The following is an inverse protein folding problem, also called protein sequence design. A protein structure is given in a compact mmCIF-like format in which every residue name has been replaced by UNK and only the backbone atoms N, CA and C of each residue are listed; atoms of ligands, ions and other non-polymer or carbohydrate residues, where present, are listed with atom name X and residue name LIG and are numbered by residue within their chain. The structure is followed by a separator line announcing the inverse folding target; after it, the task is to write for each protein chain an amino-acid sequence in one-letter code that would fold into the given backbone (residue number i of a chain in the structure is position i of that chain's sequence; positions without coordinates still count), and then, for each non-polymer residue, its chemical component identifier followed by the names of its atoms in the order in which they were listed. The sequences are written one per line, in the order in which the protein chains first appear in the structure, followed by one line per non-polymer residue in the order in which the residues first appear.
data_IF_156778737840
#
_entry.id   IF_156778737840
#
_cell.length_a   1.000
_cell.length_b   1.000
_cell.length_c   1.000
_cell.angle_alpha   90.00
_cell.angle_beta   90.00
_cell.angle_gamma   90.00
#
_symmetry.space_group_name_H-M   'P 1'
#
loop_
_entity.id
_entity.type
_entity.pdbx_description
1 polymer ?
#
# COMPACT_ATOMS: atom_id res chain seq x y z
N UNK A 1 -57.48 -81.84 -29.55
CA UNK A 1 -56.81 -80.91 -29.79
C UNK A 1 -57.17 -79.66 -28.94
N UNK A 2 -56.29 -79.69 -27.71
CA UNK A 2 -55.85 -78.63 -26.74
C UNK A 2 -54.80 -77.76 -26.55
N UNK A 3 -55.07 -76.40 -27.40
CA UNK A 3 -54.22 -75.65 -26.83
C UNK A 3 -53.89 -75.26 -25.29
N UNK A 4 -52.59 -75.68 -25.02
CA UNK A 4 -52.11 -74.46 -23.58
C UNK A 4 -51.52 -73.52 -23.44
N UNK A 5 -51.64 -72.52 -23.03
CA UNK A 5 -51.28 -70.84 -22.83
C UNK A 5 -50.52 -71.25 -21.89
N UNK A 6 -49.08 -70.95 -22.38
CA UNK A 6 -48.03 -70.55 -21.53
C UNK A 6 -47.86 -69.14 -21.12
N UNK A 7 -48.30 -68.73 -19.13
CA UNK A 7 -48.47 -67.49 -19.45
C UNK A 7 -46.92 -67.12 -18.33
N UNK A 8 -46.21 -66.47 -19.07
CA UNK A 8 -44.25 -65.65 -19.05
C UNK A 8 -44.83 -64.44 -17.68
N UNK A 9 -44.34 -64.81 -16.55
CA UNK A 9 -43.88 -64.30 -15.10
C UNK A 9 -43.16 -63.37 -15.67
N UNK A 10 -43.12 -62.08 -16.02
CA UNK A 10 -42.00 -61.03 -15.57
C UNK A 10 -42.13 -60.23 -14.27
N UNK A 11 -41.04 -60.72 -13.56
CA UNK A 11 -40.50 -60.59 -12.35
C UNK A 11 -39.45 -59.38 -12.26
N UNK A 12 -40.32 -58.15 -12.44
CA UNK A 12 -39.40 -56.54 -11.81
C UNK A 12 -38.88 -56.65 -10.63
N UNK A 13 -37.70 -56.86 -11.04
CA UNK A 13 -36.36 -56.16 -9.93
C UNK A 13 -36.50 -54.74 -9.36
N UNK A 14 -37.04 -54.06 -8.86
CA UNK A 14 -36.79 -53.15 -8.33
C UNK A 14 -35.78 -52.97 -7.61
N UNK A 15 -34.65 -52.43 -8.08
CA UNK A 15 -33.03 -51.96 -7.36
C UNK A 15 -33.73 -50.36 -6.17
N UNK A 16 -33.98 -50.23 -5.63
CA UNK A 16 -33.86 -49.50 -5.24
C UNK A 16 -32.37 -48.75 -4.08
N UNK A 17 -32.11 -47.85 -4.81
CA UNK A 17 -30.62 -46.98 -5.10
C UNK A 17 -30.63 -46.06 -3.63
N UNK A 18 -30.44 -46.61 -2.79
CA UNK A 18 -30.06 -45.78 -2.01
C UNK A 18 -28.89 -45.02 -1.94
N UNK A 19 -29.30 -43.39 -2.28
CA UNK A 19 -28.28 -42.13 -2.70
C UNK A 19 -28.14 -41.96 -1.04
N UNK A 20 -26.81 -42.34 -0.91
CA UNK A 20 -26.36 -42.06 0.61
C UNK A 20 -25.83 -40.57 0.23
N UNK A 21 -26.55 -39.24 0.77
CA UNK A 21 -25.75 -38.13 0.50
C UNK A 21 -25.23 -37.72 1.15
N UNK A 22 -23.43 -37.78 1.16
CA UNK A 22 -22.98 -37.06 1.63
C UNK A 22 -22.62 -36.10 1.80
N UNK A 23 -22.92 -35.02 3.19
CA UNK A 23 -23.29 -34.18 3.50
C UNK A 23 -21.45 -33.46 3.31
N UNK A 24 -21.15 -32.32 2.65
CA UNK A 24 -20.44 -31.79 2.34
C UNK A 24 -19.40 -31.47 3.47
N UNK A 25 -18.84 -32.43 3.63
CA UNK A 25 -17.63 -31.65 4.49
C UNK A 25 -17.12 -30.85 5.07
N UNK A 26 -17.63 -30.33 6.28
CA UNK A 26 -17.05 -28.84 6.89
C UNK A 26 -15.86 -28.33 6.49
N UNK A 27 -15.41 -27.93 5.82
CA UNK A 27 -14.03 -27.32 5.48
C UNK A 27 -13.90 -26.31 7.09
N UNK A 28 -13.09 -27.10 7.55
CA UNK A 28 -12.88 -26.00 9.00
C UNK A 28 -11.92 -25.21 8.14
N UNK A 29 -12.68 -23.67 7.91
CA UNK A 29 -11.64 -22.80 7.73
C UNK A 29 -10.25 -23.23 8.54
N UNK A 30 -9.15 -23.24 8.51
CA UNK A 30 -8.21 -22.55 8.97
C UNK A 30 -7.97 -21.42 8.91
N UNK A 31 -8.45 -20.59 10.46
CA UNK A 31 -8.12 -19.47 10.93
C UNK A 31 -6.01 -19.05 10.27
N UNK A 32 -6.32 -18.40 8.73
CA UNK A 32 -5.02 -18.12 8.57
C UNK A 32 -4.21 -17.23 9.90
N UNK A 33 -3.05 -17.72 10.34
CA UNK A 33 -2.26 -17.38 11.21
C UNK A 33 -2.42 -15.74 10.92
N UNK A 34 -2.48 -14.96 11.86
CA UNK A 34 -2.28 -13.31 12.09
C UNK A 34 -0.92 -12.41 11.94
N UNK A 35 -0.46 -12.11 10.74
CA UNK A 35 0.37 -11.48 10.80
C UNK A 35 1.26 -10.22 12.12
N UNK A 36 2.47 -10.42 11.86
CA UNK A 36 2.94 -9.72 13.12
C UNK A 36 3.19 -8.60 13.02
N UNK A 37 3.14 -8.63 11.31
CA UNK A 37 3.86 -6.98 10.25
C UNK A 37 3.14 -7.05 9.38
N UNK A 38 2.66 -5.61 8.89
CA UNK A 38 2.21 -5.37 8.00
C UNK A 38 2.90 -3.85 7.15
N UNK A 39 3.26 -4.46 5.89
CA UNK A 39 4.00 -3.32 4.84
C UNK A 39 2.86 -2.90 3.55
N UNK A 40 2.76 -1.38 3.87
CA UNK A 40 1.55 -1.01 2.66
C UNK A 40 2.26 -0.40 1.89
N UNK A 41 2.48 -0.70 0.51
CA UNK A 41 2.87 -0.04 -0.14
C UNK A 41 2.62 0.40 -1.44
N UNK A 42 2.94 2.07 -1.57
CA UNK A 42 1.85 3.05 -2.93
C UNK A 42 2.29 3.05 -3.88
N UNK A 43 2.56 2.70 -5.14
CA UNK A 43 2.61 3.80 -5.97
C UNK A 43 1.67 5.03 -6.64
N UNK A 44 2.70 5.71 -5.77
CA UNK A 44 1.61 6.78 -6.17
C UNK A 44 1.56 6.89 -7.69
N UNK A 45 -0.51 7.24 -7.77
CA UNK A 45 -1.06 7.65 -9.44
C UNK A 45 -0.92 6.22 -10.02
N UNK A 46 -0.73 4.89 -9.39
CA UNK A 46 -0.38 3.65 -10.31
C UNK A 46 -1.86 3.20 -10.46
N UNK A 47 -2.46 2.67 -11.37
CA UNK A 47 -3.27 1.76 -11.86
C UNK A 47 -2.80 0.60 -12.80
N UNK A 48 -3.70 -0.26 -13.36
CA UNK A 48 -3.60 -1.43 -14.09
C UNK A 48 -2.65 -1.19 -15.78
N UNK A 49 -3.10 0.56 -15.80
CA UNK A 49 -2.47 0.90 -16.76
C UNK A 49 -0.42 1.14 -17.15
N UNK A 50 -0.19 1.87 -15.83
CA UNK A 50 1.41 2.48 -15.56
C UNK A 50 1.77 0.75 -15.01
N UNK A 51 1.19 -0.25 -14.57
CA UNK A 51 1.50 -1.12 -14.10
C UNK A 51 1.94 -2.24 -15.57
N UNK A 52 1.07 -2.16 -16.40
CA UNK A 52 1.23 -2.65 -17.94
C UNK A 52 2.61 -1.86 -18.55
N UNK A 53 2.33 -0.98 -18.69
CA UNK A 53 3.41 -0.35 -19.40
C UNK A 53 4.71 -0.43 -18.63
N UNK A 54 4.89 -0.66 -17.32
CA UNK A 54 6.27 -1.18 -16.33
C UNK A 54 6.47 -2.57 -17.04
N UNK A 55 5.31 -3.07 -17.03
CA UNK A 55 5.56 -4.86 -17.59
C UNK A 55 6.48 -4.77 -19.11
N UNK A 56 5.98 -4.10 -19.48
CA UNK A 56 6.43 -3.62 -20.97
C UNK A 56 7.92 -3.35 -20.83
N UNK A 57 7.93 -1.85 -20.42
CA UNK A 57 9.53 -1.59 -20.26
C UNK A 57 10.45 -2.24 -19.32
N UNK A 58 9.79 -3.19 -18.72
CA UNK A 58 10.90 -4.05 -17.89
C UNK A 58 11.71 -4.67 -18.76
N UNK A 59 11.21 -5.58 -20.10
CA UNK A 59 11.86 -6.87 -20.54
C UNK A 59 11.97 -7.99 -19.80
N UNK A 60 10.89 -8.20 -18.55
CA UNK A 60 11.31 -9.34 -17.47
C UNK A 60 10.12 -9.31 -16.66
N UNK A 61 9.64 -10.36 -16.48
CA UNK A 61 8.31 -10.25 -15.55
C UNK A 61 8.91 -9.20 -13.63
N UNK A 62 7.58 -8.68 -13.93
CA UNK A 62 7.79 -7.60 -12.72
C UNK A 62 7.42 -8.37 -11.56
N UNK A 63 8.34 -8.54 -10.08
CA UNK A 63 7.45 -8.94 -8.87
C UNK A 63 6.11 -9.12 -8.51
N UNK A 64 5.40 -8.00 -8.53
CA UNK A 64 4.21 -7.77 -8.60
C UNK A 64 3.30 -8.80 -9.92
N UNK A 65 3.82 -9.86 -10.62
CA UNK A 65 3.26 -10.42 -11.07
C UNK A 65 2.95 -11.91 -10.49
N UNK A 66 4.04 -12.11 -9.50
CA UNK A 66 4.10 -13.18 -8.52
C UNK A 66 2.69 -13.41 -7.48
N UNK A 67 2.31 -12.00 -7.84
CA UNK A 67 0.97 -12.03 -6.59
C UNK A 67 -0.30 -12.66 -7.24
N UNK A 68 -0.96 -13.60 -6.52
CA UNK A 68 -2.13 -14.05 -6.77
C UNK A 68 -3.60 -13.38 -6.01
N UNK A 69 -3.38 -12.99 -4.83
CA UNK A 69 -4.64 -12.10 -4.35
C UNK A 69 -4.32 -11.02 -4.76
N UNK A 70 -5.43 -10.79 -5.89
CA UNK A 70 -5.66 -9.15 -6.16
C UNK A 70 -7.20 -8.88 -6.08
N UNK A 71 -7.38 -7.60 -5.41
CA UNK A 71 -8.31 -7.13 -5.42
C UNK A 71 -8.75 -5.55 -6.51
N UNK A 72 -9.95 -4.81 -6.61
CA UNK A 72 -9.88 -3.55 -6.35
C UNK A 72 -10.36 -2.39 -5.70
N UNK A 73 -10.31 -1.09 -5.89
CA UNK A 73 -10.46 -0.45 -4.95
C UNK A 73 -10.64 0.79 -5.25
N UNK A 74 -11.97 1.35 -5.22
CA UNK A 74 -12.41 2.69 -5.60
C UNK A 74 -11.92 3.66 -4.61
N UNK A 75 -11.46 4.38 -5.98
CA UNK A 75 -10.77 5.51 -5.23
C UNK A 75 -11.10 7.08 -4.44
N UNK A 76 -12.38 7.41 -4.74
CA UNK A 76 -13.29 8.83 -4.50
C UNK A 76 -13.02 9.03 -3.11
N UNK A 77 -12.65 10.10 -2.87
CA UNK A 77 -12.73 11.08 -1.69
C UNK A 77 -13.67 11.28 -1.40
N UNK A 78 -14.57 12.54 -0.53
CA UNK A 78 -16.10 13.35 -0.25
C UNK A 78 -16.56 13.90 -1.78
N UNK A 79 -14.99 13.98 -2.75
CA UNK A 79 -15.61 14.24 -4.54
C UNK A 79 -15.00 12.76 -5.46
N UNK A 80 -15.61 13.00 -6.21
CA UNK A 80 -15.42 11.72 -7.25
C UNK A 80 -13.79 11.38 -7.86
N UNK A 81 -13.06 12.61 -7.90
CA UNK A 81 -11.86 12.08 -8.35
C UNK A 81 -11.01 12.80 -6.64
N UNK A 82 -10.30 11.67 -6.59
CA UNK A 82 -9.64 12.09 -5.29
C UNK A 82 -8.13 12.86 -5.50
N UNK A 83 -7.29 13.17 -4.74
CA UNK A 83 -6.13 13.26 -4.75
C UNK A 83 -5.15 12.42 -3.67
N UNK A 84 -3.88 12.83 -3.62
CA UNK A 84 -3.50 11.59 -2.81
C UNK A 84 -3.46 11.84 -1.08
N UNK A 85 -3.49 13.02 -0.76
CA UNK A 85 -3.97 13.40 0.28
C UNK A 85 -5.18 12.74 1.33
N UNK A 86 -6.02 12.73 0.67
CA UNK A 86 -7.71 11.94 1.03
C UNK A 86 -7.56 10.91 0.54
N UNK A 87 -6.58 10.19 -0.73
CA UNK A 87 -6.83 8.78 -0.74
C UNK A 87 -6.05 8.24 0.29
N UNK A 88 -4.57 8.44 0.86
CA UNK A 88 -4.09 8.70 2.20
C UNK A 88 -4.17 8.14 3.18
N UNK A 89 -5.13 8.88 3.49
CA UNK A 89 -5.94 9.63 4.63
C UNK A 89 -7.03 8.68 4.76
N UNK A 90 -8.03 7.98 3.75
CA UNK A 90 -8.75 7.31 3.68
C UNK A 90 -8.04 5.74 3.89
N UNK A 91 -6.65 5.31 3.40
CA UNK A 91 -6.17 4.08 4.09
C UNK A 91 -5.43 4.44 5.62
N UNK A 92 -5.45 5.33 5.91
CA UNK A 92 -4.32 5.74 7.30
C UNK A 92 -5.52 5.28 9.01
N UNK A 93 -6.69 5.95 8.42
CA UNK A 93 -7.46 6.17 9.11
C UNK A 93 -9.51 5.75 9.15
N UNK A 94 -9.40 5.19 7.83
CA UNK A 94 -10.47 4.58 7.58
C UNK A 94 -11.85 5.40 7.54
N UNK A 95 -11.11 6.84 7.15
CA UNK A 95 -12.37 8.17 6.34
C UNK A 95 -12.21 8.72 5.60
N UNK A 96 -13.07 8.48 4.62
CA UNK A 96 -13.07 9.20 3.61
C UNK A 96 -13.01 10.91 3.86
N UNK A 97 -12.48 11.72 3.64
CA UNK A 97 -11.72 13.21 3.58
C UNK A 97 -12.15 13.83 1.99
N UNK A 98 -11.67 15.56 2.97
CA UNK A 98 -12.01 16.42 1.63
C UNK A 98 -10.69 16.47 0.90
N UNK A 99 -10.44 16.57 -0.79
CA UNK A 99 -9.25 16.67 -1.44
C UNK A 99 -7.99 17.46 -0.61
N UNK A 100 -6.70 17.49 -0.24
CA UNK A 100 -5.95 17.88 0.16
C UNK A 100 -5.92 17.55 2.12
N UNK A 101 -6.79 17.46 2.42
CA UNK A 101 -6.82 17.29 3.78
C UNK A 101 -5.60 15.76 4.31
N UNK A 102 -5.35 15.69 5.24
CA UNK A 102 -4.28 15.24 6.10
C UNK A 102 -4.95 14.57 7.25
N UNK A 103 -5.13 13.31 7.65
CA UNK A 103 -5.20 12.42 8.51
C UNK A 103 -6.61 13.36 9.64
N UNK A 104 -7.20 13.41 8.53
CA UNK A 104 -8.96 14.34 9.57
C UNK A 104 -9.72 13.87 8.38
N UNK A 105 -10.90 13.69 8.98
CA UNK A 105 -12.14 13.49 8.74
C UNK A 105 -12.86 14.74 7.54
N UNK A 106 -13.79 14.38 6.86
CA UNK A 106 -14.35 16.12 6.26
C UNK A 106 -15.24 16.84 7.01
N UNK A 107 -14.78 16.71 8.49
CA UNK A 107 -15.57 17.86 9.61
C UNK A 107 -14.13 18.68 9.73
N UNK A 108 -13.02 17.97 9.51
CA UNK A 108 -11.74 18.23 10.05
C UNK A 108 -11.29 17.76 11.19
N UNK A 109 -11.78 17.25 11.73
CA UNK A 109 -11.86 16.66 13.22
C UNK A 109 -10.69 15.20 12.65
N UNK A 110 -9.53 15.40 13.81
CA UNK A 110 -8.38 14.57 13.63
C UNK A 110 -9.06 13.03 14.12
N UNK A 111 -8.19 12.50 13.18
CA UNK A 111 -8.53 10.78 13.61
C UNK A 111 -7.39 9.95 13.45
N UNK A 112 -7.62 9.05 14.64
CA UNK A 112 -6.48 7.93 15.01
C UNK A 112 -5.60 7.49 13.33
N UNK A 113 -4.52 7.36 13.17
CA UNK A 113 -3.83 6.46 11.93
C UNK A 113 -3.46 5.50 12.70
N UNK A 114 -3.56 4.71 11.45
CA UNK A 114 -3.18 2.84 11.55
C UNK A 114 -1.73 3.04 12.14
N UNK A 115 -1.00 4.22 12.16
CA UNK A 115 0.50 4.09 12.58
C UNK A 115 0.67 4.15 14.26
N UNK A 116 -0.09 5.19 14.71
CA UNK A 116 -0.69 5.59 15.57
C UNK A 116 -1.32 4.57 16.85
N UNK A 117 -2.37 3.98 15.85
CA UNK A 117 -3.22 2.36 16.90
C UNK A 117 -2.05 1.40 16.72
N UNK A 118 -0.70 0.97 16.03
CA UNK A 118 -0.13 0.53 16.16
C UNK A 118 0.47 0.60 16.68
N UNK A 119 1.33 1.95 17.23
CA UNK A 119 2.57 2.35 17.99
C UNK A 119 1.74 1.58 19.75
N UNK A 120 -0.11 2.79 19.44
CA UNK A 120 0.08 2.64 20.95
C UNK A 120 -0.31 0.89 21.17
N UNK A 121 -0.08 -0.07 20.70
CA UNK A 121 -0.21 -1.65 20.49
C UNK A 121 1.06 -2.17 20.64
N UNK A 122 1.96 -1.02 20.84
CA UNK A 122 3.81 -1.94 21.04
C UNK A 122 4.06 -1.79 19.58
N UNK A 123 3.79 -2.05 18.44
CA UNK A 123 4.32 -2.29 17.32
C UNK A 123 5.58 -1.08 17.08
N UNK A 124 6.54 -1.67 16.21
CA UNK A 124 6.94 -0.76 15.90
C UNK A 124 6.55 0.11 14.52
N UNK A 125 6.75 1.28 13.70
CA UNK A 125 6.10 2.37 13.29
C UNK A 125 7.52 3.11 12.08
N UNK A 126 6.72 2.42 10.47
CA UNK A 126 7.80 3.63 9.78
C UNK A 126 6.96 3.99 8.90
N UNK A 127 7.51 4.88 8.18
CA UNK A 127 7.14 5.66 6.93
C UNK A 127 8.33 5.94 6.02
N UNK A 128 8.11 5.75 4.66
CA UNK A 128 9.45 6.11 3.74
C UNK A 128 8.56 6.41 2.38
N UNK A 129 9.11 7.41 1.51
CA UNK A 129 8.79 8.21 0.65
C UNK A 129 9.85 8.32 -0.33
N UNK A 130 9.70 8.45 -1.76
CA UNK A 130 10.90 9.01 -2.46
C UNK A 130 10.66 10.40 -3.19
N UNK A 131 9.71 11.21 -2.03
CA UNK A 131 9.24 12.45 -2.22
C UNK A 131 9.35 13.12 -0.87
N UNK A 132 8.92 14.30 -0.63
CA UNK A 132 9.16 14.79 0.55
C UNK A 132 8.49 14.11 1.67
N UNK A 133 8.76 13.81 2.95
CA UNK A 133 8.07 13.34 3.54
C UNK A 133 7.09 14.11 4.42
N UNK A 134 7.29 15.23 3.99
CA UNK A 134 5.87 15.91 4.57
C UNK A 134 4.76 16.17 3.37
N UNK A 135 5.41 15.49 2.35
CA UNK A 135 3.81 15.76 1.28
C UNK A 135 2.97 14.58 1.49
N UNK A 136 1.93 14.65 0.79
CA UNK A 136 0.55 14.22 1.13
C UNK A 136 0.23 12.99 1.63
N UNK A 137 0.59 12.05 0.95
CA UNK A 137 0.30 10.37 0.94
C UNK A 137 1.44 9.74 2.43
N UNK A 138 3.21 10.35 2.63
CA UNK A 138 3.63 9.72 3.71
C UNK A 138 2.62 10.83 5.05
N UNK A 139 2.56 12.01 5.09
CA UNK A 139 1.99 13.07 6.03
C UNK A 139 0.51 12.34 6.44
N UNK A 140 -0.28 11.44 5.66
CA UNK A 140 -1.72 11.10 6.66
C UNK A 140 -1.86 9.84 6.98
N UNK A 141 -0.07 9.00 7.08
CA UNK A 141 -0.10 8.36 8.35
C UNK A 141 0.46 9.00 9.31
N UNK A 142 0.65 10.27 9.78
CA UNK A 142 1.72 10.64 11.08
C UNK A 142 0.89 11.76 11.01
N UNK A 143 0.37 12.90 10.67
CA UNK A 143 -0.14 14.05 11.05
C UNK A 143 -1.76 14.39 10.85
N UNK A 144 -2.29 15.28 11.38
CA UNK A 144 -3.82 15.96 11.60
C UNK A 144 -3.74 17.31 10.90
N UNK A 145 -3.75 17.63 9.76
CA UNK A 145 -3.62 19.03 9.23
C UNK A 145 -4.49 19.36 7.88
N UNK A 146 -5.72 20.31 8.26
CA UNK A 146 -6.66 20.56 6.88
C UNK A 146 -6.35 20.70 5.56
N UNK A 147 -4.84 20.94 5.47
CA UNK A 147 -4.31 20.94 4.32
C UNK A 147 -3.11 20.75 3.93
N UNK A 148 -2.73 19.63 2.80
CA UNK A 148 -1.47 19.07 2.76
C UNK A 148 -0.28 20.06 1.92
N UNK A 149 -0.98 21.83 2.22
CA UNK A 149 0.33 22.81 1.80
C UNK A 149 0.86 23.11 3.33
N UNK A 150 0.43 22.96 4.54
CA UNK A 150 1.11 22.95 5.75
C UNK A 150 2.14 22.29 5.56
N UNK A 151 2.84 22.34 5.76
CA UNK A 151 4.02 21.15 5.75
C UNK A 151 4.85 21.88 6.78
N UNK A 152 4.81 22.96 7.03
CA UNK A 152 5.84 23.33 8.22
C UNK A 152 5.00 22.55 9.42
N UNK A 153 3.51 22.49 9.11
CA UNK A 153 2.74 22.09 10.51
C UNK A 153 3.01 20.63 10.46
N UNK A 154 2.80 20.13 9.40
CA UNK A 154 3.06 18.50 9.04
C UNK A 154 4.58 17.99 9.59
N UNK A 155 5.54 19.19 9.37
CA UNK A 155 6.74 18.23 9.88
C UNK A 155 6.81 18.75 11.87
N UNK A 156 5.65 19.55 12.21
CA UNK A 156 5.63 19.52 13.83
C UNK A 156 5.32 18.56 14.09
N UNK A 157 4.21 18.00 13.41
CA UNK A 157 3.52 16.39 13.58
C UNK A 157 4.24 15.64 14.12
N UNK A 158 5.38 15.23 12.83
CA UNK A 158 6.27 14.32 13.01
C UNK A 158 7.15 14.32 13.79
N UNK A 159 7.10 15.35 14.19
CA UNK A 159 8.08 15.41 15.70
C UNK A 159 7.12 15.19 17.24
N UNK A 160 5.86 15.33 17.26
CA UNK A 160 5.24 14.92 17.83
C UNK A 160 4.98 13.17 17.87
N UNK A 161 4.88 12.78 16.79
CA UNK A 161 4.10 11.59 16.44
C UNK A 161 4.85 10.54 16.97
N UNK A 162 4.43 9.14 17.37
CA UNK A 162 4.79 7.77 18.14
C UNK A 162 5.71 7.10 17.05
N UNK A 163 6.29 7.82 15.89
CA UNK A 163 6.99 7.33 14.54
C UNK A 163 8.43 6.71 15.11
N UNK A 164 8.97 5.60 14.55
CA UNK A 164 10.00 5.20 14.97
C UNK A 164 11.41 5.43 13.59
N UNK A 165 10.49 5.49 12.63
CA UNK A 165 11.54 5.96 11.34
C UNK A 165 10.77 6.15 10.44
N UNK A 166 11.35 7.39 9.75
CA UNK A 166 10.97 8.02 8.50
C UNK A 166 11.79 8.51 7.54
N UNK A 167 12.27 7.99 6.35
CA UNK A 167 13.29 8.39 5.53
C UNK A 167 12.25 9.05 4.53
N UNK A 168 12.54 10.32 3.71
CA UNK A 168 12.65 10.99 2.14
C UNK A 168 12.47 12.01 2.31
N UNK A 169 12.54 12.88 1.05
CA UNK A 169 13.00 14.37 1.04
C UNK A 169 12.26 15.47 2.45
N UNK A 170 12.36 16.88 1.67
CA UNK A 170 11.76 17.79 2.26
C UNK A 170 12.59 18.51 3.55
N UNK A 171 13.63 17.95 3.96
CA UNK A 171 14.66 18.07 5.25
C UNK A 171 14.36 19.57 5.51
N UNK A 172 14.34 20.48 4.34
CA UNK A 172 14.05 21.71 4.63
C UNK A 172 12.57 22.39 5.26
N UNK A 173 11.99 21.86 5.38
CA UNK A 173 10.82 21.82 5.86
C UNK A 173 11.08 21.60 7.40
N UNK A 174 11.75 20.94 8.34
CA UNK A 174 12.21 20.43 9.51
C UNK A 174 13.20 22.05 9.78
N UNK A 175 14.40 22.71 9.29
CA UNK A 175 15.83 23.25 9.36
C UNK A 175 15.37 24.76 8.51
N UNK A 176 14.63 24.95 7.83
CA UNK A 176 14.55 26.34 7.00
C UNK A 176 12.98 26.59 6.80
N UNK A 177 12.82 26.57 8.34
CA UNK A 177 10.94 27.54 8.66
C UNK A 177 11.04 28.61 8.73
N UNK A 178 9.90 29.18 8.65
CA UNK A 178 10.13 30.84 8.68
C UNK A 178 9.38 31.26 10.32
N UNK A 179 9.48 30.31 11.20
CA UNK A 179 9.69 30.47 12.70
C UNK A 179 11.02 30.65 13.10
N UNK A 180 12.04 30.46 12.28
CA UNK A 180 13.43 30.11 12.94
C UNK A 180 13.59 28.67 13.13
N UNK A 181 12.69 27.67 13.78
CA UNK A 181 12.85 26.65 14.28
C UNK A 181 13.92 25.54 13.89
N UNK A 182 14.53 24.58 14.43
CA UNK A 182 15.49 23.64 14.00
C UNK A 182 14.58 22.44 14.46
N UNK A 183 13.95 21.68 13.84
CA UNK A 183 13.11 20.63 14.38
C UNK A 183 13.79 19.80 14.35
N UNK A 184 15.10 19.38 13.86
CA UNK A 184 16.24 18.02 13.84
C UNK A 184 16.95 18.34 14.93
N UNK A 185 16.98 19.66 15.87
CA UNK A 185 17.29 19.27 17.32
C UNK A 185 16.05 18.71 18.46
N UNK A 186 14.94 18.70 18.24
CA UNK A 186 14.02 18.04 18.68
C UNK A 186 14.03 16.67 18.63
N UNK A 187 13.93 16.33 17.60
CA UNK A 187 14.42 14.75 16.99
C UNK A 187 15.07 14.11 17.12
N UNK A 188 16.82 14.64 17.91
CA UNK A 188 17.99 13.99 18.37
C UNK A 188 17.33 14.06 19.69
N UNK A 189 17.06 15.06 20.31
CA UNK A 189 16.87 15.13 21.59
C UNK A 189 15.61 13.87 22.11
N UNK A 190 14.64 13.48 20.87
CA UNK A 190 14.08 12.63 21.02
C UNK A 190 14.53 10.86 20.70
N UNK A 191 16.20 11.10 20.48
CA UNK A 191 16.74 10.01 20.77
C UNK A 191 16.69 9.31 18.87
N UNK A 192 16.26 9.78 17.99
CA UNK A 192 16.56 9.81 16.22
C UNK A 192 18.20 10.08 16.10
N UNK A 193 18.94 9.29 15.21
CA UNK A 193 19.61 9.71 14.34
C UNK A 193 19.25 10.64 13.26
N UNK A 194 19.52 11.58 12.98
CA UNK A 194 18.90 12.71 12.07
C UNK A 194 20.44 12.11 10.99
N UNK A 195 19.92 11.79 10.31
CA UNK A 195 20.97 11.43 8.90
C UNK A 195 20.49 12.29 7.46
N UNK A 196 21.43 12.80 6.63
CA UNK A 196 21.09 13.41 5.23
C UNK A 196 22.17 12.74 3.79
N UNK A 197 22.42 11.03 3.73
CA UNK A 197 23.07 10.48 3.30
C UNK A 197 22.36 8.75 3.20
N UNK A 198 22.82 8.34 1.87
CA UNK A 198 21.81 7.21 1.62
C UNK A 198 22.76 6.28 2.07
N UNK A 199 24.19 6.06 2.09
CA UNK A 199 24.84 5.04 2.76
C UNK A 199 25.01 4.95 4.06
N UNK A 200 24.92 6.52 4.60
CA UNK A 200 24.31 6.42 5.68
C UNK A 200 23.25 6.48 6.87
N UNK A 201 22.63 6.23 6.31
CA UNK A 201 21.07 5.95 6.32
C UNK A 201 21.35 4.00 6.44
N UNK A 202 21.32 3.67 5.36
CA UNK A 202 21.58 2.62 4.98
C UNK A 202 22.58 1.12 6.21
N UNK A 203 23.72 1.96 6.78
CA UNK A 203 24.62 1.56 8.15
C UNK A 203 23.67 1.35 9.07
N UNK A 204 22.63 1.84 9.42
CA UNK A 204 22.00 2.08 10.61
C UNK A 204 21.11 1.05 10.76
N UNK A 205 21.64 -0.11 12.41
CA UNK A 205 21.17 -1.04 12.22
C UNK A 205 19.70 -1.08 13.46
N UNK A 206 19.43 0.20 14.12
CA UNK A 206 18.79 -0.01 15.14
C UNK A 206 18.64 1.63 15.50
N UNK A 207 17.65 1.77 16.32
CA UNK A 207 16.82 2.94 17.02
C UNK A 207 16.00 4.11 16.24
N UNK A 208 15.73 4.19 16.60
CA UNK A 208 14.82 5.48 16.03
C UNK A 208 15.76 6.03 14.46
N UNK A 209 15.16 6.56 13.72
CA UNK A 209 15.91 6.83 12.39
C UNK A 209 14.90 8.21 11.61
N UNK A 210 15.72 9.54 11.41
CA UNK A 210 14.86 10.41 10.54
C UNK A 210 16.01 10.31 9.59
N UNK A 211 15.68 10.04 8.10
CA UNK A 211 16.61 9.70 7.10
C UNK A 211 15.91 10.88 6.17
N UNK A 212 16.66 12.30 5.59
CA UNK A 212 16.53 13.58 4.67
C UNK A 212 17.44 12.99 3.33
N UNK A 213 16.43 12.67 2.76
CA UNK A 213 17.30 12.72 1.24
C UNK A 213 17.13 13.34 0.13
N UNK A 214 17.84 13.63 -0.56
CA UNK A 214 17.42 14.58 -1.65
C UNK A 214 16.96 14.01 -2.52
N UNK A 215 15.17 15.04 -3.30
CA UNK A 215 14.52 14.77 -4.11
C UNK A 215 14.80 14.21 -5.46
N UNK A 216 14.48 12.81 -6.12
CA UNK A 216 15.14 12.78 -7.28
C UNK A 216 14.40 12.02 -7.92
N UNK A 217 13.84 12.10 -9.42
CA UNK A 217 13.59 10.85 -10.43
C UNK A 217 14.35 10.19 -11.12
N UNK A 218 14.11 8.76 -11.29
CA UNK A 218 14.54 7.92 -12.08
C UNK A 218 15.38 9.04 -13.33
N UNK A 219 16.55 7.97 -13.62
CA UNK A 219 17.59 7.29 -13.26
C UNK A 219 18.35 7.82 -12.17
N UNK A 220 18.28 9.07 -11.88
CA UNK A 220 19.04 9.85 -11.27
C UNK A 220 19.10 9.09 -9.55
N UNK A 221 17.99 8.93 -9.08
CA UNK A 221 17.22 8.41 -7.70
C UNK A 221 18.24 6.93 -7.25
N UNK A 222 18.54 6.35 -8.48
CA UNK A 222 18.93 4.75 -8.33
C UNK A 222 18.09 4.07 -7.77
N UNK A 223 18.85 3.27 -6.80
CA UNK A 223 18.31 1.98 -5.60
C UNK A 223 18.22 2.59 -4.63
N UNK A 224 17.48 3.83 -4.29
CA UNK A 224 17.22 4.11 -3.02
C UNK A 224 16.25 3.77 -2.71
N UNK A 225 14.61 3.67 -2.91
CA UNK A 225 13.60 2.99 -2.30
C UNK A 225 14.28 1.31 -2.18
N UNK A 226 14.25 0.93 -2.63
CA UNK A 226 14.45 -0.60 -2.67
C UNK A 226 15.77 -0.94 -1.21
N UNK A 227 16.65 0.31 -1.01
CA UNK A 227 17.93 0.17 0.49
C UNK A 227 16.97 0.65 1.41
N UNK A 228 16.40 2.08 0.85
CA UNK A 228 15.62 2.56 1.89
C UNK A 228 14.63 1.66 2.99
N UNK A 229 13.60 0.91 2.05
CA UNK A 229 13.01 -0.07 2.60
C UNK A 229 13.11 -1.28 3.28
N UNK A 230 14.96 -1.92 2.61
CA UNK A 230 15.40 -2.86 3.67
C UNK A 230 16.00 -2.50 4.76
N UNK A 231 16.52 -1.40 4.81
CA UNK A 231 17.00 -0.55 5.81
C UNK A 231 15.49 -0.55 6.90
N UNK A 232 14.70 -0.01 6.53
CA UNK A 232 13.46 0.02 7.73
C UNK A 232 12.90 -1.44 8.11
N UNK A 233 12.88 -2.59 7.38
CA UNK A 233 12.41 -3.76 7.50
C UNK A 233 13.99 -4.51 8.62
N UNK A 234 14.90 -4.03 8.50
CA UNK A 234 15.74 -4.38 9.38
C UNK A 234 15.51 -3.54 10.84
N UNK A 235 15.55 -2.30 10.63
CA UNK A 235 15.94 -1.73 11.90
C UNK A 235 14.08 -2.51 12.87
N UNK A 236 13.05 -2.00 12.10
CA UNK A 236 11.94 -2.12 12.67
C UNK A 236 11.37 -3.68 13.03
N UNK A 237 11.73 -4.41 12.08
CA UNK A 237 11.91 -6.28 12.26
C UNK A 237 12.19 -6.32 13.83
N UNK A 238 13.18 -5.42 14.24
CA UNK A 238 13.72 -6.05 15.95
C UNK A 238 12.42 -6.13 17.22
N UNK A 239 11.82 -5.25 16.53
CA UNK A 239 10.45 -5.51 17.58
C UNK A 239 9.75 -6.96 17.62
N UNK A 240 9.98 -7.42 18.78
CA UNK A 240 9.56 -8.58 18.97
C UNK A 240 7.88 -8.68 18.77
N UNK A 241 6.99 -7.62 19.16
CA UNK A 241 5.45 -7.75 18.53
C UNK A 241 5.29 -7.43 17.06
N UNK A 242 6.42 -6.92 16.33
CA UNK A 242 6.05 -6.45 14.93
C UNK A 242 6.03 -5.18 14.59
N UNK A 243 5.89 -5.01 13.50
CA UNK A 243 5.57 -3.51 12.68
C UNK A 243 4.72 -3.17 11.70
N UNK A 244 4.47 -1.80 11.68
CA UNK A 244 4.15 -1.35 10.63
C UNK A 244 4.86 -0.70 9.88
N UNK A 245 4.80 -0.81 8.24
CA UNK A 245 5.99 0.43 7.74
C UNK A 245 4.82 0.53 6.45
N UNK A 246 4.99 1.31 6.35
CA UNK A 246 4.06 2.41 4.63
C UNK A 246 6.32 2.66 3.95
N UNK A 247 5.73 2.59 2.45
CA UNK A 247 6.70 2.54 1.14
C UNK A 247 5.75 2.91 0.45
N UNK A 248 6.25 4.25 0.00
CA UNK A 248 5.86 5.08 -1.61
C UNK A 248 7.04 4.91 -2.13
N UNK A 249 6.42 4.91 -3.87
CA UNK A 249 6.77 5.53 -4.41
C UNK A 249 6.10 6.05 -5.65
N UNK A 250 6.03 7.66 -5.17
CA UNK A 250 5.25 8.53 -5.54
C UNK A 250 5.43 9.26 -6.95
N UNK A 251 6.72 9.28 -8.09
CA UNK A 251 6.64 9.66 -8.94
C UNK A 251 6.29 8.72 -10.57
N UNK A 252 5.51 7.44 -10.21
CA UNK A 252 4.62 7.42 -11.18
C UNK A 252 3.62 8.15 -11.59
N UNK A 253 3.14 8.94 -10.33
CA UNK A 253 2.16 10.19 -10.11
C UNK A 253 2.96 11.26 -11.32
N UNK A 254 3.98 11.67 -10.80
CA UNK A 254 4.77 12.70 -12.01
C UNK A 254 5.01 12.51 -12.90
N UNK A 255 5.09 10.91 -13.67
CA UNK A 255 4.90 11.23 -14.89
C UNK A 255 3.55 10.95 -16.13
N UNK A 256 2.35 10.85 -14.97
CA UNK A 256 1.09 10.86 -15.21
C UNK A 256 1.02 12.65 -15.74
N UNK A 257 1.31 13.36 -14.55
CA UNK A 257 0.39 15.23 -14.41
C UNK A 257 1.85 15.40 -15.79
N UNK A 258 3.00 14.71 -16.22
CA UNK A 258 4.13 15.82 -17.48
C UNK A 258 3.09 14.71 -18.57
N UNK A 259 2.16 13.96 -18.81
CA UNK A 259 2.31 12.97 -20.10
C UNK A 259 3.55 12.27 -20.23
N UNK A 260 3.93 11.85 -19.01
CA UNK A 260 5.54 11.42 -19.80
C UNK A 260 5.45 9.81 -19.56
N UNK A 261 5.34 9.13 -21.05
CA UNK A 261 5.02 7.34 -20.63
C UNK A 261 6.47 6.96 -19.90
N UNK A 262 7.77 7.57 -20.74
CA UNK A 262 8.82 6.63 -19.81
C UNK A 262 9.84 6.81 -18.79
N UNK A 263 8.93 8.35 -18.07
CA UNK A 263 9.06 8.61 -16.64
C UNK A 263 8.28 7.17 -15.93
N UNK A 264 6.24 7.14 -16.47
CA UNK A 264 5.85 6.11 -15.69
C UNK A 264 6.20 5.26 -15.89
N UNK A 265 6.92 4.55 -16.72
CA UNK A 265 7.91 2.98 -16.88
C UNK A 265 8.84 3.09 -16.11
N UNK A 266 9.83 4.03 -15.91
CA UNK A 266 11.19 4.03 -15.30
C UNK A 266 10.63 4.23 -13.70
N UNK A 267 9.64 4.82 -13.42
CA UNK A 267 9.18 5.16 -11.85
C UNK A 267 8.60 3.79 -11.45
N UNK A 268 7.79 3.05 -12.56
CA UNK A 268 7.50 2.01 -12.16
C UNK A 268 8.04 0.77 -11.60
N UNK A 269 8.72 0.97 -12.66
CA UNK A 269 10.13 -0.95 -12.18
C UNK A 269 10.97 -0.55 -11.40
N UNK A 270 11.07 1.19 -11.10
CA UNK A 270 11.97 1.35 -9.63
C UNK A 270 11.17 0.70 -8.38
N UNK A 271 10.00 1.35 -8.53
CA UNK A 271 8.41 0.46 -7.82
C UNK A 271 8.70 -0.84 -7.29
N UNK A 272 8.27 -2.09 -8.42
CA UNK A 272 8.76 -3.07 -8.75
C UNK A 272 9.94 -3.53 -7.58
N UNK A 273 10.70 -3.16 -8.05
CA UNK A 273 12.46 -3.21 -7.68
C UNK A 273 12.01 -3.34 -5.65
N UNK A 274 11.41 -2.51 -5.70
CA UNK A 274 11.64 -2.36 -3.73
C UNK A 274 10.27 -2.99 -3.57
N UNK A 275 9.27 -3.42 -4.37
CA UNK A 275 8.04 -4.68 -3.83
C UNK A 275 9.05 -6.09 -3.86
N UNK A 276 9.85 -6.33 -4.96
CA UNK A 276 11.16 -7.28 -4.64
C UNK A 276 11.72 -7.98 -3.49
N UNK A 277 12.32 -6.95 -2.91
CA UNK A 277 12.82 -6.44 -1.74
C UNK A 277 12.07 -6.66 -0.42
N UNK A 278 11.07 -6.45 -0.30
CA UNK A 278 9.75 -6.42 0.79
C UNK A 278 9.59 -8.26 0.73
N UNK A 279 8.71 -8.82 -0.74
CA UNK A 279 8.59 -10.01 -0.94
C UNK A 279 9.54 -10.66 -0.55
N UNK A 280 10.46 -10.59 -0.74
CA UNK A 280 11.20 -11.76 -0.61
C UNK A 280 11.93 -11.67 1.07
N UNK A 281 11.80 -10.27 1.15
CA UNK A 281 11.41 -10.74 3.35
C UNK A 281 10.29 -10.97 3.48
N UNK A 282 9.28 -11.08 3.00
CA UNK A 282 7.78 -11.80 3.51
C UNK A 282 7.57 -13.14 3.09
N UNK A 283 8.58 -13.29 2.32
CA UNK A 283 8.49 -14.89 1.98
C UNK A 283 8.98 -15.88 2.69
N UNK A 284 10.62 -15.47 3.41
CA UNK A 284 10.98 -16.10 4.32
C UNK A 284 10.48 -15.68 5.91
N UNK A 285 9.95 -14.78 6.26
CA UNK A 285 9.66 -14.12 7.23
C UNK A 285 8.08 -14.67 7.93
N UNK A 286 7.44 -15.22 6.33
CA UNK A 286 5.52 -15.73 6.69
C UNK A 286 4.75 -15.49 7.69
N UNK A 287 5.40 -14.60 8.39
CA UNK A 287 4.93 -13.16 9.36
C UNK A 287 3.99 -11.92 8.78
N UNK A 288 4.78 -11.79 7.97
CA UNK A 288 4.24 -10.26 7.21
C UNK A 288 3.37 -10.62 6.01
N UNK A 289 2.40 -9.42 6.31
CA UNK A 289 1.19 -9.17 5.64
C UNK A 289 1.74 -8.07 4.17
N UNK A 290 1.88 -8.17 2.96
CA UNK A 290 2.29 -6.78 2.50
C UNK A 290 1.10 -6.66 1.13
N UNK A 291 0.73 -5.79 1.61
CA UNK A 291 -0.39 -5.16 0.53
C UNK A 291 0.37 -3.99 -0.33
N UNK A 292 -0.27 -4.05 -1.59
CA UNK A 292 0.34 -2.82 -2.80
C UNK A 292 -0.69 -2.38 -3.70
N UNK A 293 -1.29 -1.25 -3.40
CA UNK A 293 -1.73 -0.41 -4.43
C UNK A 293 -1.27 1.02 -4.84
N UNK A 294 -2.32 1.95 -5.41
CA UNK A 294 -2.43 2.58 -5.73
C UNK A 294 -3.11 3.74 -5.36
N UNK A 295 -3.25 5.16 -5.02
CA UNK A 295 -3.96 6.08 -4.04
C UNK A 295 -5.10 6.28 -5.42
N UNK A 296 -4.70 6.52 -6.45
CA UNK A 296 -5.64 6.94 -7.70
C UNK A 296 -4.57 6.67 -8.69
N UNK A 297 -5.38 6.81 -10.48
CA UNK A 297 -4.93 6.43 -11.75
C UNK A 297 -4.27 8.22 -12.07
N UNK A 298 -3.33 8.47 -12.40
CA UNK A 298 -2.70 9.93 -13.28
C UNK A 298 -2.97 10.29 -14.59
N UNK A 299 -3.14 10.66 -15.21
CA UNK A 299 -2.82 11.34 -16.48
C UNK A 299 -4.35 10.70 -17.67
N UNK A 300 -4.61 9.64 -17.23
CA UNK A 300 -5.92 8.84 -17.90
C UNK A 300 -4.83 8.17 -19.33
N UNK A 301 -4.09 7.16 -18.45
CA UNK A 301 -2.91 6.83 -19.81
C UNK A 301 -3.42 5.78 -20.08
N UNK A 302 -3.54 5.74 -21.51
CA UNK A 302 -3.86 4.68 -22.46
C UNK A 302 -3.05 4.03 -23.37
N UNK A 303 -2.42 3.32 -23.45
CA UNK A 303 -1.71 2.36 -24.11
C UNK A 303 -2.18 1.78 -25.31
N UNK A 304 -1.54 2.73 -26.18
CA UNK A 304 -1.90 2.39 -27.70
C UNK A 304 -1.30 1.98 -28.87
N UNK A 305 0.05 1.63 -28.50
CA UNK A 305 1.22 0.62 -28.94
C UNK A 305 2.37 0.40 -28.59
N UNK A 306 3.61 -0.12 -28.92
CA UNK A 306 4.76 -0.83 -28.09
C UNK A 306 5.45 -1.64 -29.06
N UNK A 307 6.32 -2.03 -28.28
CA UNK A 307 7.04 -3.45 -28.71
C UNK A 307 7.69 -3.85 -27.43
N UNK A 308 6.96 -5.29 -27.49
CA UNK A 308 7.98 -6.17 -26.56
C UNK A 308 8.74 -6.38 -26.60
N UNK A 309 9.68 -6.99 -28.05
CA UNK A 309 10.66 -7.02 -27.77
C UNK A 309 11.92 -5.63 -27.50
N UNK A 310 11.84 -4.85 -27.32
CA UNK A 310 12.54 -3.78 -27.38
C UNK A 310 11.73 -2.83 -25.98
N UNK A 311 11.13 -3.15 -25.16
CA UNK A 311 10.62 -2.66 -24.49
C UNK A 311 10.07 -1.36 -24.58
N UNK A 312 9.41 -0.64 -25.86
CA UNK A 312 9.25 0.30 -26.13
C UNK A 312 7.36 0.15 -26.15
N UNK A 313 7.21 1.32 -25.23
CA UNK A 313 6.37 2.09 -25.21
C UNK A 313 4.91 2.77 -25.58
N UNK A 314 4.20 2.74 -26.13
CA UNK A 314 3.43 4.28 -26.80
C UNK A 314 2.07 4.21 -25.90
N UNK A 315 2.01 6.01 -25.14
CA UNK A 315 0.79 6.02 -24.55
C UNK A 315 0.36 7.41 -24.90
N UNK A 316 -1.37 7.45 -25.04
CA UNK A 316 -2.13 8.60 -25.02
C UNK A 316 -2.40 8.88 -23.61
N UNK A 317 -2.20 10.39 -23.02
CA UNK A 317 -3.17 10.66 -21.71
C UNK A 317 -4.76 11.39 -22.35
N UNK A 318 -5.21 11.56 -21.52
CA UNK A 318 -6.61 12.02 -21.72
C UNK A 318 -6.66 13.60 -20.75
N UNK A 319 -5.94 13.10 -19.86
CA UNK A 319 -5.78 14.37 -18.91
C UNK A 319 -4.17 14.96 -18.47
N UNK A 320 -4.38 15.90 -17.19
CA UNK A 320 -2.89 16.21 -16.75
C UNK A 320 -3.01 15.82 -15.22
N UNK A 321 -4.63 15.39 -14.93
CA UNK A 321 -4.92 15.60 -13.41
C UNK A 321 -5.06 13.96 -12.83
N UNK A 322 -5.55 13.79 -11.97
CA UNK A 322 -6.40 12.31 -11.16
C UNK A 322 -7.25 12.02 -11.97
N UNK A 323 -7.36 10.78 -12.38
CA UNK A 323 -8.85 10.28 -12.86
C UNK A 323 -9.79 8.86 -11.86
N UNK A 324 -10.75 8.38 -11.79
CA UNK A 324 -11.57 8.22 -11.19
C UNK A 324 -11.62 7.00 -11.06
N UNK A 325 -10.12 5.90 -12.16
CA UNK A 325 -10.26 4.85 -12.26
C UNK A 325 -10.12 3.79 -10.73
N UNK A 326 -10.99 2.34 -11.19
CA UNK A 326 -10.72 1.72 -9.86
C UNK A 326 -9.01 1.39 -10.03
N UNK A 327 -8.12 1.53 -8.84
CA UNK A 327 -6.91 0.86 -8.75
C UNK A 327 -6.65 -0.65 -8.28
N UNK A 328 -5.98 -0.96 -8.63
CA UNK A 328 -6.07 -2.32 -8.48
C UNK A 328 -5.06 -2.88 -6.97
N UNK A 329 -5.25 -3.23 -5.68
CA UNK A 329 -5.21 -4.22 -4.85
C UNK A 329 -3.82 -5.18 -4.54
N UNK A 330 -2.81 -5.63 -4.47
CA UNK A 330 -2.73 -6.87 -4.67
C UNK A 330 -1.75 -7.10 -3.29
N UNK A 331 -2.02 -8.65 -2.43
CA UNK A 331 -1.86 -9.00 -1.35
C UNK A 331 -1.02 -10.25 -1.11
N UNK A 332 -0.07 -10.12 -0.14
CA UNK A 332 0.39 -11.52 0.53
C UNK A 332 0.87 -11.55 1.25
N UNK A 333 1.29 -13.00 1.79
CA UNK A 333 1.10 -13.46 3.13
C UNK A 333 -0.10 -13.65 3.90
N UNK A 334 -0.14 -13.95 5.29
CA UNK A 334 -1.17 -14.07 6.49
C UNK A 334 -2.03 -13.09 6.16
N UNK A 335 -3.11 -13.30 5.97
CA UNK A 335 -4.67 -12.61 6.12
C UNK A 335 -4.34 -11.64 4.52
N UNK A 336 -4.18 -12.10 3.53
CA UNK A 336 -3.84 -11.62 2.16
C UNK A 336 -5.57 -11.89 1.56
N UNK A 337 -5.88 -13.03 1.65
CA UNK A 337 -7.39 -13.16 0.55
C UNK A 337 -8.62 -11.97 1.20
N UNK A 338 -8.00 -11.37 2.28
CA UNK A 338 -9.46 -10.52 3.11
C UNK A 338 -9.05 -9.19 1.36
N UNK A 339 -8.21 -9.26 1.02
CA UNK A 339 -7.76 -7.51 -0.30
C UNK A 339 -8.32 -8.43 -1.48
N UNK A 340 -8.87 -9.36 -1.08
CA UNK A 340 -9.63 -10.46 -2.92
C UNK A 340 -10.48 -9.07 -3.13
N UNK A 341 -11.51 -8.85 -4.08
CA UNK A 341 -12.93 -8.28 -4.32
C UNK A 341 -12.61 -6.84 -4.58
N UNK A 342 -13.91 -5.89 -5.08
CA UNK A 342 -13.86 -4.95 -5.03
C UNK A 342 -15.07 -4.27 -3.68
N UNK A 343 -13.76 -2.97 -3.12
CA UNK A 343 -14.15 -2.11 -1.98
C UNK A 343 -14.19 -0.59 -2.34
N UNK A 344 -14.05 0.08 -1.28
CA UNK A 344 -13.76 1.35 -1.28
C UNK A 344 -12.22 1.11 -0.66
N UNK A 345 -11.46 2.10 -0.70
CA UNK A 345 -10.16 2.26 0.16
C UNK A 345 -10.09 2.72 1.17
N UNK A 346 -11.25 3.35 2.07
CA UNK A 346 -11.16 3.49 3.47
C UNK A 346 -11.93 1.71 4.35
N UNK A 347 -11.63 1.21 3.29
CA UNK A 347 -11.66 -0.45 4.20
C UNK A 347 -10.74 -0.99 4.36
N UNK A 348 -9.73 -0.74 3.53
CA UNK A 348 -8.07 -1.22 3.91
C UNK A 348 -8.06 -0.84 4.89
N UNK A 349 -8.19 -0.35 5.88
CA UNK A 349 -7.83 0.12 6.73
C UNK A 349 -8.30 -0.79 7.99
N UNK A 350 -9.82 -0.60 7.63
CA UNK A 350 -10.05 -1.85 8.51
C UNK A 350 -9.74 -3.28 8.66
N UNK A 351 -9.53 -3.42 7.23
CA UNK A 351 -8.77 -5.05 6.71
C UNK A 351 -7.05 -4.88 7.38
N UNK A 352 -6.88 -3.91 7.42
CA UNK A 352 -5.16 -4.15 8.21
C UNK A 352 -5.49 -4.40 9.90
N UNK A 353 -6.05 -3.47 10.39
CA UNK A 353 -7.04 -3.68 11.70
C UNK A 353 -7.06 -5.24 12.14
N UNK A 354 -7.94 -5.68 11.38
CA UNK A 354 -8.53 -7.16 11.42
C UNK A 354 -7.33 -7.83 11.47
N UNK A 355 -6.26 -7.95 10.56
CA UNK A 355 -5.34 -8.70 10.00
C UNK A 355 -4.24 -8.68 11.01
N UNK A 356 -4.18 -7.06 11.78
CA UNK A 356 -3.30 -7.45 13.54
C UNK A 356 -4.28 -7.77 14.52
N UNK A 357 -5.60 -8.25 13.65
CA UNK A 357 -6.49 -8.13 15.37
C UNK A 357 -6.62 -7.21 16.58
N UNK A 358 -6.58 -6.48 15.83
CA UNK A 358 -7.09 -5.19 16.71
C UNK A 358 -8.42 -4.69 16.35
N UNK A 359 -9.10 -4.47 17.70
CA UNK A 359 -10.31 -4.48 17.48
C UNK A 359 -10.90 -2.74 17.21
N UNK A 360 -11.50 -2.15 16.47
CA UNK A 360 -11.89 -1.02 15.48
C UNK A 360 -12.48 -0.11 16.83
N UNK A 361 -11.62 0.81 17.28
CA UNK A 361 -11.68 1.63 18.47
C UNK A 361 -12.70 2.83 17.83
N UNK A 362 -12.57 3.07 16.41
CA UNK A 362 -13.32 4.33 15.60
C UNK A 362 -15.08 4.33 16.32
N UNK A 363 -15.77 5.15 16.71
CA UNK A 363 -17.31 4.84 17.12
C UNK A 363 -17.51 4.88 15.46
N UNK A 364 -18.59 3.77 14.65
CA UNK A 364 -19.19 4.49 13.64
C UNK A 364 -19.99 5.70 13.95
N UNK A 365 -19.68 6.20 13.09
CA UNK A 365 -20.36 7.28 12.51
C UNK A 365 -21.75 6.66 11.62
N UNK A 366 -22.73 6.73 12.37
CA UNK A 366 -24.11 6.65 11.64
C UNK A 366 -24.67 7.77 11.19
#
# INVERSE_FOLDING_TARGET
MKQSRNILFIFCLFITSIAIAQSPASTKKNKSAKPKNIILMIGDGMSATQIYAGMVGNKKPLHLEKLKIIGFSRTNSTKFITDSGAGATAWSTGFKTNNGAIGVDSAGNAQPTILEIASAHGLATGVISTNSITDATPASFIAHQPARSMKYEIAEDYVKSPVDLFIGAGGSNFTERPDGKDLTLELKQKGFQVLYNLDEITMVKSGKLAGFLKEAIMPERGDQLARTATTAIDILGKNKKGFFLMVEGSHIDGGGHKNDVDMVVKEMIDFDQAIGKVLAFAEKDKSTLVIITGDHETGGLTLTGGDLATGRVEGKFSTKGHTAVMVPVFAFGPGAEAFAGIYHNNEIFQKMLDAFGIKNVLKKQN
#
